data_IF_285393358313
#
_entry.id   IF_285393358313
#
_cell.length_a   1.000
_cell.length_b   1.000
_cell.length_c   1.000
_cell.angle_alpha   90.00
_cell.angle_beta   90.00
_cell.angle_gamma   90.00
#
_symmetry.space_group_name_H-M   'P 1'
#
loop_
_entity.id
_entity.type
_entity.pdbx_description
1 polymer ?
#
# COMPACT_ATOMS: atom_id res chain seq x y z
N UNK A 1 -8.30 22.05 21.09
CA UNK A 1 -7.40 21.07 20.51
C UNK A 1 -6.34 21.43 19.12
N UNK A 2 -5.57 20.58 19.13
CA UNK A 2 -4.25 21.02 18.05
C UNK A 2 -5.06 20.50 17.19
N UNK A 3 -5.29 21.60 15.82
CA UNK A 3 -5.69 21.36 14.36
C UNK A 3 -4.71 20.65 13.45
N UNK A 4 -5.27 19.12 13.25
CA UNK A 4 -4.64 17.96 12.37
C UNK A 4 -3.80 18.86 11.26
N UNK A 5 -2.70 18.17 10.64
CA UNK A 5 -2.29 18.77 9.66
C UNK A 5 -2.96 19.16 8.55
N UNK A 6 -4.02 18.10 8.02
CA UNK A 6 -4.85 18.36 7.23
C UNK A 6 -6.15 18.80 6.95
N UNK A 7 -6.26 19.36 8.26
CA UNK A 7 -7.79 19.95 8.54
C UNK A 7 -7.93 21.05 7.58
N UNK A 8 -9.44 20.89 6.76
CA UNK A 8 -9.63 21.82 5.86
C UNK A 8 -9.59 20.70 4.10
N UNK A 9 -8.18 20.00 4.33
CA UNK A 9 -8.39 19.38 2.66
C UNK A 9 -9.63 18.51 2.72
N UNK A 10 -10.39 18.15 1.66
CA UNK A 10 -10.96 17.19 1.00
C UNK A 10 -10.92 16.38 0.39
N UNK A 11 -10.65 15.41 0.45
CA UNK A 11 -10.41 13.96 -0.38
C UNK A 11 -11.70 13.44 -1.03
N UNK A 12 -12.08 12.80 -2.49
CA UNK A 12 -12.39 12.25 -2.70
C UNK A 12 -11.76 11.23 -3.39
N UNK A 13 -12.46 10.03 -3.35
CA UNK A 13 -12.09 8.80 -3.90
C UNK A 13 -12.61 7.76 -4.26
N UNK A 14 -12.71 7.11 -5.73
CA UNK A 14 -13.41 6.22 -6.33
C UNK A 14 -12.43 4.69 -6.15
N UNK A 15 -12.41 4.35 -4.82
CA UNK A 15 -10.73 3.26 -5.16
C UNK A 15 -11.38 2.15 -3.81
N UNK A 16 -11.09 0.95 -4.49
CA UNK A 16 -11.46 -0.30 -4.02
C UNK A 16 -9.68 -1.30 -3.63
N UNK A 17 -10.65 -2.54 -2.55
CA UNK A 17 -9.29 -3.22 -2.20
C UNK A 17 -8.27 -2.66 -1.21
N UNK A 18 -6.96 -2.49 -1.99
CA UNK A 18 -5.97 -2.44 -0.55
C UNK A 18 -5.39 -0.94 -0.81
N UNK A 19 -4.57 -0.77 -1.67
CA UNK A 19 -3.82 0.56 -2.08
C UNK A 19 -4.55 1.47 -2.15
N UNK A 20 -5.31 1.81 -3.04
CA UNK A 20 -6.05 3.41 -3.04
C UNK A 20 -6.26 3.53 -1.70
N UNK A 21 -7.03 2.73 -0.68
CA UNK A 21 -7.94 2.88 0.85
C UNK A 21 -6.66 2.87 1.35
N UNK A 22 -5.74 2.26 1.26
CA UNK A 22 -4.45 2.59 2.37
C UNK A 22 -4.21 3.75 2.57
N UNK A 23 -3.82 4.22 0.84
CA UNK A 23 -3.63 5.72 0.93
C UNK A 23 -4.58 7.29 1.57
N UNK A 24 -5.50 6.79 1.09
CA UNK A 24 -6.61 7.46 1.46
C UNK A 24 -6.76 7.60 3.21
N UNK A 25 -6.85 6.90 3.79
CA UNK A 25 -6.90 6.27 5.04
C UNK A 25 -6.12 7.13 5.89
N UNK A 26 -4.58 6.88 5.55
CA UNK A 26 -3.38 7.60 6.14
C UNK A 26 -3.63 9.31 5.94
N UNK A 27 -4.39 9.61 4.74
CA UNK A 27 -4.69 11.17 4.51
C UNK A 27 -6.43 11.49 5.87
N UNK A 28 -6.80 10.47 5.81
CA UNK A 28 -7.94 10.73 7.01
C UNK A 28 -7.43 10.96 8.32
N UNK A 29 -6.57 9.81 8.49
CA UNK A 29 -6.28 9.97 9.73
C UNK A 29 -4.98 11.13 10.35
N UNK A 30 -4.55 11.91 9.00
CA UNK A 30 -4.26 13.24 9.27
C UNK A 30 -5.64 14.08 9.52
N UNK A 31 -6.18 14.05 9.22
CA UNK A 31 -7.55 15.43 9.58
C UNK A 31 -8.22 15.57 8.41
N UNK A 32 -7.51 15.05 6.70
CA UNK A 32 -8.57 15.34 5.78
C UNK A 32 -9.86 14.74 5.89
N UNK A 33 -10.80 15.31 5.13
CA UNK A 33 -12.19 14.86 5.25
C UNK A 33 -12.21 14.23 3.82
N UNK A 34 -12.31 12.19 4.05
CA UNK A 34 -12.16 11.76 2.84
C UNK A 34 -13.55 11.30 2.72
N UNK A 35 -13.91 11.31 1.60
CA UNK A 35 -15.13 10.69 0.81
C UNK A 35 -15.05 9.51 0.16
N UNK A 36 -15.23 8.64 0.00
CA UNK A 36 -15.20 7.01 -0.32
C UNK A 36 -16.03 6.98 -1.22
N UNK A 37 -16.22 7.05 -2.59
CA UNK A 37 -17.80 7.00 -3.20
C UNK A 37 -17.69 5.10 -3.96
N UNK A 38 -18.53 4.67 -3.56
CA UNK A 38 -18.97 2.92 -3.33
C UNK A 38 -19.84 2.56 -4.23
N UNK A 39 -19.63 1.27 -4.71
CA UNK A 39 -21.31 0.91 -5.74
C UNK A 39 -22.34 1.27 -4.79
N UNK A 40 -23.18 1.31 -5.29
CA UNK A 40 -24.61 0.88 -4.47
C UNK A 40 -24.97 -0.68 -4.71
N UNK A 41 -25.41 -1.33 -3.33
CA UNK A 41 -25.61 -2.70 -2.64
C UNK A 41 -24.60 -3.12 -2.57
N UNK A 42 -23.35 -3.49 -3.66
CA UNK A 42 -22.38 -4.03 -3.33
C UNK A 42 -20.87 -3.32 -2.72
N UNK A 43 -21.27 -2.27 -2.56
CA UNK A 43 -19.64 -1.43 -2.32
C UNK A 43 -18.18 -1.71 -2.40
N UNK A 44 -17.46 -1.64 -1.73
CA UNK A 44 -16.13 -1.99 -2.00
C UNK A 44 -15.80 -3.86 -2.00
N UNK A 45 -14.89 -4.20 -3.16
CA UNK A 45 -14.99 -5.86 -2.42
C UNK A 45 -14.14 -5.99 -1.20
N UNK A 46 -13.41 -5.37 -0.90
CA UNK A 46 -12.76 -5.66 0.70
C UNK A 46 -13.90 -5.92 1.77
N UNK A 47 -15.04 -5.28 1.60
CA UNK A 47 -16.38 -5.47 2.90
C UNK A 47 -16.53 -6.95 2.94
N UNK A 48 -16.53 -7.93 1.82
CA UNK A 48 -16.43 -9.18 1.73
C UNK A 48 -15.33 -9.89 2.21
N UNK A 49 -14.40 -9.58 2.04
CA UNK A 49 -13.20 -10.53 2.15
C UNK A 49 -13.35 -11.96 3.30
N UNK A 50 -13.57 -11.17 4.52
CA UNK A 50 -14.31 -11.86 6.01
C UNK A 50 -14.89 -11.13 6.82
N UNK A 51 -15.08 -12.26 8.03
CA UNK A 51 -16.09 -11.25 8.75
C UNK A 51 -15.65 -11.06 10.40
N UNK A 52 -14.16 -11.27 10.12
CA UNK A 52 -13.54 -11.65 11.58
C UNK A 52 -13.48 -10.36 12.39
N UNK A 53 -13.60 -9.14 12.66
CA UNK A 53 -13.84 -8.17 12.70
C UNK A 53 -15.30 -8.01 13.27
N UNK A 54 -15.60 -8.75 14.25
CA UNK A 54 -17.15 -8.11 14.33
C UNK A 54 -18.36 -8.33 13.46
N UNK A 55 -18.14 -9.21 12.69
CA UNK A 55 -19.17 -9.45 11.28
C UNK A 55 -18.81 -8.66 10.17
N UNK A 56 -17.40 -7.75 10.57
CA UNK A 56 -16.89 -6.84 9.61
C UNK A 56 -15.81 -7.54 8.73
N UNK A 57 -15.53 -6.90 7.60
CA UNK A 57 -14.14 -7.69 7.23
C UNK A 57 -13.28 -6.70 7.79
N UNK A 58 -11.85 -7.55 8.29
CA UNK A 58 -10.32 -7.25 8.69
C UNK A 58 -9.87 -6.29 7.62
N UNK A 59 -9.82 -6.44 6.53
CA UNK A 59 -9.03 -5.78 5.90
C UNK A 59 -9.76 -4.25 5.64
N UNK A 60 -11.50 -4.43 5.41
CA UNK A 60 -11.76 -3.11 5.34
C UNK A 60 -12.44 -2.59 6.39
N UNK A 61 -12.42 -2.50 7.49
CA UNK A 61 -12.05 -1.91 8.94
C UNK A 61 -10.44 -1.31 9.20
N UNK A 62 -9.13 -1.96 8.61
CA UNK A 62 -8.41 -1.27 8.54
C UNK A 62 -7.64 -0.47 7.68
N UNK A 63 -8.52 -0.81 6.62
CA UNK A 63 -8.27 0.47 5.51
C UNK A 63 -9.29 1.50 5.33
N UNK A 64 -10.44 1.49 5.68
CA UNK A 64 -11.38 2.45 5.69
C UNK A 64 -12.21 3.15 6.68
N UNK A 65 -11.49 3.02 7.83
CA UNK A 65 -11.76 3.74 9.11
C UNK A 65 -11.16 5.19 8.90
N UNK A 66 -12.02 6.41 9.63
CA UNK A 66 -11.82 7.89 9.20
C UNK A 66 -12.44 7.93 8.39
N UNK A 67 -13.42 7.51 6.94
CA UNK A 67 -14.13 8.08 5.80
C UNK A 67 -15.02 7.85 6.05
N UNK A 68 -15.78 9.05 5.38
CA UNK A 68 -16.94 9.19 5.08
C UNK A 68 -17.15 8.05 3.95
N UNK A 69 -18.59 7.67 3.94
CA UNK A 69 -18.98 6.70 2.42
C UNK A 69 -20.18 6.76 2.27
N UNK A 70 -20.14 7.07 0.44
CA UNK A 70 -21.42 7.63 -0.19
C UNK A 70 -21.07 6.68 -1.67
N UNK A 71 -22.73 5.88 -1.50
CA UNK A 71 -22.85 5.05 -2.93
C UNK A 71 -23.51 6.08 -3.94
N UNK A 72 -22.65 5.74 -5.28
CA UNK A 72 -22.81 6.17 -6.71
C UNK A 72 -22.84 5.55 -7.74
N UNK A 73 -24.03 4.98 -8.31
CA UNK A 73 -23.75 4.09 -9.78
C UNK A 73 -23.35 4.89 -10.24
N UNK A 74 -22.23 5.09 -10.80
CA UNK A 74 -21.06 5.98 -11.98
C UNK A 74 -21.37 5.67 -13.02
N UNK A 75 -22.41 4.64 -13.61
CA UNK A 75 -22.59 4.48 -14.92
C UNK A 75 -24.35 5.76 -15.25
N UNK A 76 -24.35 5.56 -14.39
CA UNK A 76 -25.81 6.32 -14.49
C UNK A 76 -25.51 7.89 -14.40
N UNK A 77 -25.61 8.84 -15.62
CA UNK A 77 -25.58 10.25 -15.81
C UNK A 77 -25.56 11.21 -14.52
N UNK A 78 -26.43 10.36 -13.46
CA UNK A 78 -26.82 11.66 -12.33
C UNK A 78 -25.98 10.99 -11.54
N UNK A 79 -25.68 9.74 -11.27
CA UNK A 79 -24.47 9.20 -10.52
C UNK A 79 -22.93 10.29 -10.47
N UNK A 80 -22.62 10.38 -12.25
CA UNK A 80 -21.47 11.14 -12.50
C UNK A 80 -21.58 12.51 -12.40
N UNK A 81 -22.98 13.28 -12.32
CA UNK A 81 -23.15 14.65 -11.81
C UNK A 81 -22.66 15.07 -10.40
N UNK A 82 -23.16 14.01 -9.51
CA UNK A 82 -22.78 14.14 -8.56
C UNK A 82 -21.16 14.36 -7.76
N UNK A 83 -20.97 12.84 -8.04
CA UNK A 83 -19.64 13.16 -8.09
C UNK A 83 -18.75 14.48 -8.90
N UNK A 84 -19.17 14.96 -10.14
CA UNK A 84 -18.53 16.01 -10.24
C UNK A 84 -18.74 17.45 -9.42
N UNK A 85 -19.74 17.44 -8.74
CA UNK A 85 -20.25 18.25 -7.75
C UNK A 85 -19.51 18.16 -6.48
N UNK A 86 -19.15 16.95 -5.89
CA UNK A 86 -18.25 16.73 -5.53
C UNK A 86 -16.65 17.36 -5.36
N UNK A 87 -16.65 16.93 -6.61
CA UNK A 87 -14.78 17.15 -7.50
C UNK A 87 -14.64 18.92 -7.60
N UNK A 88 -15.72 19.51 -7.37
CA UNK A 88 -15.45 21.26 -7.30
C UNK A 88 -14.93 21.43 -6.52
N UNK A 89 -15.40 20.99 -5.21
CA UNK A 89 -14.45 22.01 -4.11
C UNK A 89 -13.16 20.93 -3.04
N UNK A 90 -12.76 19.60 -3.89
CA UNK A 90 -12.13 18.68 -3.98
C UNK A 90 -10.92 19.13 -4.02
N UNK A 91 -10.02 18.85 -2.93
CA UNK A 91 -8.39 19.04 -3.16
C UNK A 91 -7.54 18.13 -3.93
N UNK A 92 -8.34 16.66 -3.49
CA UNK A 92 -7.67 15.64 -4.48
C UNK A 92 -8.59 14.79 -4.50
N UNK A 93 -8.23 14.07 -5.81
CA UNK A 93 -8.91 12.67 -6.32
C UNK A 93 -8.62 11.36 -6.18
N UNK A 94 -8.95 10.54 -5.81
CA UNK A 94 -7.69 9.61 -5.83
C UNK A 94 -8.84 8.21 -6.70
N UNK A 95 -8.16 7.09 -7.68
CA UNK A 95 -8.84 5.95 -8.08
C UNK A 95 -7.47 4.96 -8.15
N UNK A 96 -8.23 3.83 -8.24
CA UNK A 96 -7.45 3.02 -8.59
C UNK A 96 -8.23 2.02 -9.50
N UNK A 97 -8.90 2.11 -10.77
CA UNK A 97 -9.85 1.90 -11.25
C UNK A 97 -9.32 0.91 -11.98
N UNK A 98 -9.76 0.05 -13.32
CA UNK A 98 -9.14 -0.98 -14.12
C UNK A 98 -8.81 -0.07 -15.50
N UNK A 99 -7.49 -0.33 -16.02
CA UNK A 99 -7.04 0.75 -16.91
C UNK A 99 -8.01 0.92 -17.58
N UNK A 100 -7.96 2.05 -18.49
CA UNK A 100 -9.51 2.60 -19.49
C UNK A 100 -10.85 2.50 -18.62
N UNK A 101 -11.07 2.25 -17.67
CA UNK A 101 -12.16 2.76 -16.86
C UNK A 101 -12.45 3.88 -16.43
N UNK A 102 -11.70 4.67 -15.39
CA UNK A 102 -11.39 6.14 -15.59
C UNK A 102 -11.52 7.34 -16.71
N UNK A 103 -11.00 7.12 -17.83
CA UNK A 103 -11.20 7.72 -19.13
C UNK A 103 -12.85 7.50 -19.13
N UNK A 104 -13.55 6.48 -19.26
CA UNK A 104 -14.30 5.73 -19.78
C UNK A 104 -15.26 6.61 -18.97
N UNK A 105 -15.24 6.79 -17.67
CA UNK A 105 -15.95 7.70 -17.37
C UNK A 105 -15.90 9.42 -17.01
N UNK A 106 -14.79 9.46 -17.36
CA UNK A 106 -14.52 11.61 -17.89
C UNK A 106 -13.64 11.77 -16.47
N UNK A 107 -13.16 10.91 -15.73
CA UNK A 107 -12.08 10.79 -14.44
C UNK A 107 -10.39 10.44 -14.67
N UNK A 108 -9.89 10.71 -16.11
CA UNK A 108 -8.84 10.67 -16.51
C UNK A 108 -8.28 11.60 -16.21
N UNK A 109 -7.26 11.44 -15.93
CA UNK A 109 -6.06 12.73 -15.41
C UNK A 109 -5.85 14.07 -16.53
N UNK A 110 -6.18 13.71 -17.35
CA UNK A 110 -5.87 15.17 -18.28
C UNK A 110 -7.24 15.69 -18.63
N UNK A 111 -8.14 15.14 -18.25
CA UNK A 111 -9.50 15.74 -18.23
C UNK A 111 -9.55 16.32 -16.72
N UNK A 112 -9.65 15.96 -15.76
CA UNK A 112 -9.49 16.50 -14.55
C UNK A 112 -8.84 17.83 -14.38
N UNK A 113 -7.42 17.40 -14.72
CA UNK A 113 -6.56 18.48 -14.50
C UNK A 113 -7.00 19.70 -15.43
N UNK A 114 -7.66 19.70 -16.72
CA UNK A 114 -8.54 21.01 -17.46
C UNK A 114 -9.32 21.21 -16.49
N UNK A 115 -10.47 20.22 -16.28
CA UNK A 115 -11.44 20.82 -15.33
C UNK A 115 -11.34 21.47 -14.10
N UNK A 116 -10.66 21.15 -13.07
CA UNK A 116 -10.43 21.11 -12.07
C UNK A 116 -9.02 21.45 -11.62
N UNK A 117 -8.44 22.86 -11.89
CA UNK A 117 -7.11 23.07 -12.24
C UNK A 117 -6.40 22.92 -11.00
N UNK A 118 -7.21 23.18 -10.05
CA UNK A 118 -6.63 22.91 -8.27
C UNK A 118 -6.70 21.83 -7.79
N UNK A 119 -7.53 20.92 -8.08
CA UNK A 119 -7.60 19.51 -8.25
C UNK A 119 -5.99 18.68 -8.37
N UNK A 120 -5.48 17.80 -7.33
CA UNK A 120 -4.67 17.04 -7.41
C UNK A 120 -5.25 15.33 -7.85
N UNK A 121 -5.07 15.02 -9.01
CA UNK A 121 -5.30 13.55 -9.49
C UNK A 121 -4.92 12.87 -8.90
N UNK A 122 -5.17 11.66 -9.05
CA UNK A 122 -4.07 10.43 -7.92
C UNK A 122 -4.86 9.31 -8.35
N UNK A 123 -3.58 8.38 -9.12
CA UNK A 123 -3.83 7.53 -10.08
C UNK A 123 -3.02 6.40 -9.64
N UNK A 124 -3.42 5.38 -9.31
CA UNK A 124 -2.99 4.09 -8.76
C UNK A 124 -3.47 2.73 -9.65
N UNK A 125 -2.04 2.40 -10.17
CA UNK A 125 -2.40 1.27 -10.99
C UNK A 125 -1.31 -0.06 -10.93
N UNK A 126 -1.51 -0.80 -11.87
CA UNK A 126 -0.60 -2.09 -11.62
C UNK A 126 0.57 -2.05 -12.09
N UNK A 127 0.69 -1.65 -13.64
CA UNK A 127 1.62 -1.28 -14.26
C UNK A 127 2.21 0.28 -14.37
N UNK A 128 1.17 0.68 -14.43
CA UNK A 128 1.50 2.06 -14.69
C UNK A 128 0.68 2.42 -15.92
N UNK A 129 0.01 3.73 -16.49
CA UNK A 129 -0.73 4.18 -17.55
C UNK A 129 0.06 4.23 -18.98
N UNK A 130 1.14 4.17 -19.01
CA UNK A 130 1.76 4.04 -20.08
C UNK A 130 2.57 2.54 -20.22
N UNK A 131 3.23 2.03 -21.65
CA UNK A 131 4.40 1.21 -21.45
C UNK A 131 3.29 -0.22 -22.34
N UNK A 132 3.83 -0.92 -22.36
CA UNK A 132 3.81 -2.58 -23.05
C UNK A 132 2.61 -3.36 -21.92
N UNK A 133 2.85 -2.55 -20.73
CA UNK A 133 2.28 -3.38 -19.80
C UNK A 133 1.07 -2.84 -19.08
N UNK A 134 0.73 -1.57 -19.56
CA UNK A 134 -0.66 -0.87 -19.11
C UNK A 134 -1.97 -1.25 -18.49
N UNK A 135 -2.54 -1.91 -19.95
CA UNK A 135 -3.87 -2.72 -20.21
C UNK A 135 -3.86 -3.96 -19.47
N UNK A 136 -2.50 -4.13 -18.60
CA UNK A 136 -2.64 -5.64 -17.89
C UNK A 136 -3.32 -5.61 -16.26
N UNK A 137 -4.14 -6.53 -16.19
CA UNK A 137 -4.30 -6.72 -14.73
C UNK A 137 -3.71 -7.00 -13.90
N UNK A 138 -3.20 -6.47 -12.87
CA UNK A 138 -2.38 -6.60 -11.63
C UNK A 138 -3.39 -7.10 -10.23
N UNK A 139 -2.41 -7.78 -9.58
CA UNK A 139 -2.62 -8.50 -8.54
C UNK A 139 -1.46 -8.30 -7.31
N UNK A 140 -1.59 -8.33 -6.14
CA UNK A 140 -0.73 -8.25 -5.22
C UNK A 140 0.77 -9.20 -5.17
N UNK A 141 0.52 -10.42 -4.97
CA UNK A 141 0.67 -11.57 -5.27
C UNK A 141 1.51 -11.48 -7.26
N UNK A 142 1.19 -11.56 -7.95
CA UNK A 142 1.39 -11.37 -9.48
C UNK A 142 2.87 -10.12 -9.23
N UNK A 143 2.75 -9.23 -8.65
CA UNK A 143 3.79 -7.73 -8.48
C UNK A 143 4.83 -8.67 -7.39
N UNK A 144 4.52 -8.99 -6.50
CA UNK A 144 5.55 -10.00 -5.82
C UNK A 144 6.10 -10.96 -6.43
N UNK A 145 5.94 -11.60 -7.52
CA UNK A 145 6.31 -12.79 -8.27
C UNK A 145 7.41 -12.19 -8.85
N UNK A 146 6.37 -10.88 -9.45
CA UNK A 146 7.61 -9.97 -11.10
C UNK A 146 8.55 -9.17 -10.71
N UNK A 147 8.34 -8.69 -9.54
CA UNK A 147 9.43 -7.88 -8.77
C UNK A 147 10.84 -8.59 -7.99
N UNK A 148 10.33 -10.11 -8.42
CA UNK A 148 11.38 -11.27 -7.33
C UNK A 148 11.54 -11.12 -5.88
N UNK A 149 10.05 -10.69 -5.42
CA UNK A 149 10.14 -10.71 -4.12
C UNK A 149 9.71 -12.43 -3.59
N UNK A 150 9.13 -13.22 -4.00
CA UNK A 150 9.04 -14.29 -4.28
C UNK A 150 10.13 -14.98 -3.80
N UNK A 151 10.99 -14.98 -4.56
CA UNK A 151 12.26 -15.54 -4.96
C UNK A 151 13.14 -15.80 -3.76
N UNK A 152 12.73 -14.16 -2.66
CA UNK A 152 14.12 -14.03 -1.39
C UNK A 152 13.15 -14.46 0.00
N UNK A 153 11.68 -14.62 -0.41
CA UNK A 153 10.80 -14.65 0.73
C UNK A 153 10.90 -16.64 0.77
N UNK A 154 10.85 -17.01 2.06
CA UNK A 154 10.95 -18.76 1.90
C UNK A 154 12.03 -19.27 3.04
N UNK A 155 12.13 -20.62 2.52
CA UNK A 155 13.26 -21.24 3.04
C UNK A 155 14.61 -21.62 1.67
N UNK A 156 15.39 -22.35 1.69
CA UNK A 156 16.34 -22.29 0.50
C UNK A 156 15.30 -22.81 -0.62
N UNK A 157 14.77 -23.91 0.32
CA UNK A 157 14.13 -24.70 -0.93
C UNK A 157 13.04 -24.48 -1.46
N UNK A 158 12.16 -23.65 -0.52
CA UNK A 158 10.93 -23.22 -0.92
C UNK A 158 10.49 -21.73 -1.07
N UNK A 159 9.87 -21.55 -2.21
CA UNK A 159 9.42 -19.75 -1.98
C UNK A 159 8.26 -20.02 -1.99
N UNK A 160 7.95 -18.58 -0.74
CA UNK A 160 6.91 -18.32 -0.36
C UNK A 160 6.75 -16.70 -0.40
N UNK A 161 5.05 -16.49 -0.78
CA UNK A 161 4.70 -14.80 -1.04
C UNK A 161 4.63 -14.33 0.43
N UNK A 162 4.65 -12.86 0.35
CA UNK A 162 4.82 -12.18 2.05
C UNK A 162 3.12 -12.52 2.44
N UNK A 163 3.33 -12.54 3.62
CA UNK A 163 1.97 -12.40 4.11
C UNK A 163 0.87 -11.62 4.88
N UNK A 164 1.47 -10.16 4.00
CA UNK A 164 0.66 -9.20 4.43
C UNK A 164 0.29 -8.74 2.11
N UNK A 165 -0.05 -8.14 2.09
CA UNK A 165 -0.50 -7.29 0.50
C UNK A 165 0.74 -6.26 0.15
N UNK A 166 1.56 -6.62 0.78
CA UNK A 166 3.25 -5.82 0.25
C UNK A 166 3.55 -4.90 -0.67
N UNK A 167 2.73 -5.30 -2.15
CA UNK A 167 2.89 -4.30 -3.29
C UNK A 167 1.76 -3.28 -2.91
N UNK A 168 0.99 -3.30 -2.33
CA UNK A 168 -0.55 -2.65 -2.51
C UNK A 168 0.00 -1.58 -1.04
N UNK A 169 0.23 -2.23 -0.32
CA UNK A 169 1.10 -1.68 0.75
C UNK A 169 2.12 -0.26 0.58
N UNK A 170 2.95 -0.65 -0.80
CA UNK A 170 4.35 -0.14 -1.15
C UNK A 170 3.35 1.04 -2.15
N UNK A 171 2.67 0.53 -3.13
CA UNK A 171 2.00 1.38 -3.86
C UNK A 171 1.29 2.61 -2.98
N UNK A 172 0.29 1.91 -2.03
CA UNK A 172 -0.40 3.43 -1.26
C UNK A 172 0.42 3.86 -0.43
N UNK A 173 1.69 3.86 0.42
CA UNK A 173 2.77 4.31 0.71
C UNK A 173 3.29 5.31 -0.23
N UNK A 174 3.54 5.18 -1.61
CA UNK A 174 3.83 6.46 -2.62
C UNK A 174 2.89 7.38 -3.07
N UNK A 175 1.88 6.65 -2.89
CA UNK A 175 0.91 7.13 -3.43
C UNK A 175 0.52 8.62 -2.02
N UNK A 176 0.00 8.15 -1.01
CA UNK A 176 0.33 9.02 0.18
C UNK A 176 1.49 9.79 -0.03
N UNK A 177 2.80 9.26 0.27
CA UNK A 177 3.74 10.85 0.47
C UNK A 177 3.59 11.78 -1.37
N UNK A 178 3.53 11.07 -2.29
CA UNK A 178 2.98 11.68 -3.57
C UNK A 178 2.00 13.27 -2.83
N UNK A 179 0.98 12.60 -3.23
CA UNK A 179 -0.43 13.51 -2.74
C UNK A 179 0.02 14.57 -1.65
N UNK A 180 1.16 13.94 -0.65
CA UNK A 180 1.28 14.91 0.26
C UNK A 180 2.47 16.26 -0.22
N UNK A 181 3.35 15.58 -1.02
CA UNK A 181 4.15 16.74 -1.86
C UNK A 181 3.51 17.57 -3.05
N UNK A 182 2.14 16.90 -3.62
CA UNK A 182 1.36 17.89 -4.42
C UNK A 182 0.60 19.02 -3.60
N UNK A 183 -0.01 18.29 -2.48
CA UNK A 183 -0.63 19.52 -1.48
C UNK A 183 0.82 21.00 -1.50
N UNK A 184 1.65 19.91 -0.77
CA UNK A 184 2.66 21.06 -0.19
C UNK A 184 3.24 21.85 -1.54
N UNK A 185 3.47 21.39 -2.28
CA UNK A 185 3.92 22.10 -3.50
C UNK A 185 3.07 23.36 -4.03
N UNK A 186 1.56 22.44 -4.31
CA UNK A 186 1.02 23.38 -4.20
C UNK A 186 0.50 24.28 -3.35
N UNK A 187 0.66 24.60 -2.43
CA UNK A 187 0.83 25.69 -1.15
C UNK A 187 1.62 26.24 -1.40
N UNK A 188 2.50 26.36 -2.29
CA UNK A 188 4.30 26.87 -2.03
C UNK A 188 4.15 27.45 -3.40
N UNK A 189 3.57 26.79 -4.40
CA UNK A 189 4.06 27.74 -5.95
C UNK A 189 2.93 27.80 -6.56
N UNK A 190 1.40 27.60 -5.79
CA UNK A 190 0.18 27.54 -6.76
C UNK A 190 -0.36 26.30 -7.52
N UNK A 191 0.75 25.75 -7.67
CA UNK A 191 0.29 24.72 -9.20
C UNK A 191 0.41 22.99 -8.69
N UNK A 192 -0.78 22.57 -9.04
CA UNK A 192 -1.09 21.49 -8.73
C UNK A 192 -0.38 20.39 -9.94
N UNK A 193 0.45 19.17 -9.23
CA UNK A 193 0.44 18.47 -9.97
C UNK A 193 -0.35 16.93 -10.07
N UNK A 194 -0.74 15.99 -10.94
CA UNK A 194 -0.81 14.68 -10.84
C UNK A 194 -0.08 13.71 -10.21
N UNK A 195 -0.63 12.97 -9.37
CA UNK A 195 0.30 11.74 -8.84
C UNK A 195 0.06 10.75 -9.75
N UNK A 196 1.17 9.83 -10.02
CA UNK A 196 0.66 8.17 -10.60
C UNK A 196 1.68 7.45 -9.85
N UNK A 197 1.28 6.60 -9.72
CA UNK A 197 1.82 5.41 -8.94
C UNK A 197 1.90 3.77 -9.28
N UNK A 198 2.39 3.21 -9.77
CA UNK A 198 2.36 1.84 -9.93
C UNK A 198 2.43 0.85 -8.70
N UNK A 199 2.00 -0.34 -8.85
CA UNK A 199 2.41 -1.44 -7.87
C UNK A 199 3.49 -2.00 -8.14
N UNK A 200 3.96 -2.18 -9.38
CA UNK A 200 5.11 -2.26 -9.76
C UNK A 200 6.18 -1.43 -9.59
N UNK A 201 6.48 -0.81 -9.97
CA UNK A 201 7.55 0.16 -9.56
C UNK A 201 7.43 0.57 -7.83
N UNK A 202 6.50 0.64 -7.32
CA UNK A 202 6.64 0.86 -5.76
C UNK A 202 7.01 -0.23 -5.17
N UNK A 203 6.77 -1.46 -5.60
CA UNK A 203 7.58 -2.70 -4.84
C UNK A 203 8.97 -2.77 -5.46
N UNK A 204 8.96 -2.82 -6.84
CA UNK A 204 10.86 -2.53 -7.17
C UNK A 204 11.34 -2.02 -6.18
N UNK A 205 10.97 -0.65 -6.25
CA UNK A 205 11.89 0.47 -5.57
C UNK A 205 12.14 -0.11 -3.86
N UNK A 206 11.05 -0.97 -3.46
CA UNK A 206 11.53 -1.71 -2.19
C UNK A 206 12.68 -2.74 -2.40
N UNK A 207 12.69 -3.27 -3.55
CA UNK A 207 13.74 -4.24 -3.57
C UNK A 207 15.13 -3.82 -4.40
N UNK A 208 15.31 -2.72 -4.05
CA UNK A 208 16.29 -1.47 -4.61
C UNK A 208 17.90 -2.21 -4.26
N UNK A 209 17.81 -2.91 -2.87
CA UNK A 209 19.09 -3.73 -2.53
C UNK A 209 19.36 -4.83 -2.95
N UNK A 210 18.08 -5.61 -3.17
CA UNK A 210 18.75 -7.25 -3.76
C UNK A 210 18.85 -7.29 -5.07
N UNK A 211 18.46 -5.89 -5.83
CA UNK A 211 18.40 -5.74 -7.04
C UNK A 211 19.73 -5.59 -7.36
N UNK A 212 20.44 -4.51 -6.87
CA UNK A 212 22.33 -4.21 -6.65
C UNK A 212 23.05 -5.16 -6.39
N UNK A 213 22.89 -6.15 -5.18
CA UNK A 213 23.55 -7.45 -4.75
C UNK A 213 23.28 -8.33 -6.40
N UNK A 214 22.52 -8.68 -6.76
CA UNK A 214 22.06 -9.42 -8.25
C UNK A 214 23.12 -8.87 -9.05
N UNK A 215 23.05 -7.86 -9.70
CA UNK A 215 23.83 -6.69 -10.65
C UNK A 215 25.31 -6.69 -10.69
N UNK A 216 25.41 -6.33 -9.17
CA UNK A 216 26.99 -6.45 -8.58
C UNK A 216 27.80 -7.77 -8.50
N UNK A 217 27.13 -8.63 -8.06
CA UNK A 217 27.69 -10.05 -7.76
C UNK A 217 27.72 -11.29 -8.67
N UNK A 218 26.55 -10.96 -9.56
CA UNK A 218 26.61 -11.48 -10.68
C UNK A 218 25.55 -12.99 -10.12
N UNK A 219 24.80 -12.70 -8.99
CA UNK A 219 24.18 -14.15 -8.41
C UNK A 219 23.05 -13.21 -7.48
N UNK A 220 21.90 -14.35 -8.07
CA UNK A 220 20.95 -14.09 -7.32
C UNK A 220 21.11 -14.26 -5.82
N UNK A 221 20.14 -13.65 -4.36
CA UNK A 221 20.32 -14.25 -3.41
C UNK A 221 19.47 -15.22 -2.95
N UNK A 222 19.79 -15.79 -2.77
CA UNK A 222 18.68 -17.27 -2.88
C UNK A 222 18.53 -17.42 -0.88
N UNK A 223 16.70 -16.98 -1.03
CA UNK A 223 16.09 -17.49 0.35
C UNK A 223 17.16 -17.06 1.48
N UNK A 224 16.80 -15.78 1.65
CA UNK A 224 17.23 -15.26 2.51
C UNK A 224 17.03 -15.89 4.26
N UNK A 225 17.77 -16.99 4.62
CA UNK A 225 17.62 -17.53 5.67
C UNK A 225 18.14 -16.59 6.94
N UNK A 226 17.53 -16.40 7.93
CA UNK A 226 17.31 -15.37 8.68
C UNK A 226 18.83 -15.60 9.46
N UNK A 227 20.26 -16.02 9.25
CA UNK A 227 21.66 -15.62 9.06
C UNK A 227 21.81 -14.91 8.26
N UNK A 228 21.70 -13.24 8.44
CA UNK A 228 22.36 -12.13 8.12
C UNK A 228 23.95 -12.54 7.92
N UNK A 229 24.46 -11.81 6.69
CA UNK A 229 25.92 -11.64 6.34
C UNK A 229 26.19 -10.18 7.05
N UNK A 230 28.14 -10.19 6.97
CA UNK A 230 28.34 -11.07 8.15
C UNK A 230 28.10 -10.39 9.41
N UNK A 231 27.16 -10.57 9.90
CA UNK A 231 27.18 -10.04 11.35
C UNK A 231 27.02 -11.19 12.22
N UNK A 232 27.51 -11.39 13.63
CA UNK A 232 27.09 -12.46 14.29
C UNK A 232 25.92 -13.43 14.29
N UNK A 233 25.60 -15.07 13.69
CA UNK A 233 24.70 -15.86 13.57
C UNK A 233 23.39 -15.25 14.60
N UNK A 234 22.71 -14.18 14.38
CA UNK A 234 21.01 -14.04 14.06
C UNK A 234 19.84 -14.88 13.72
N UNK A 235 19.76 -16.17 14.32
CA UNK A 235 18.65 -17.33 13.71
C UNK A 235 17.90 -17.09 14.68
N UNK A 236 16.55 -17.60 13.98
CA UNK A 236 14.95 -17.81 14.70
C UNK A 236 15.71 -19.23 15.81
N UNK A 237 15.08 -19.19 17.20
CA UNK A 237 15.17 -20.27 17.99
C UNK A 237 13.61 -20.23 18.25
N UNK A 238 13.04 -21.70 18.14
CA UNK A 238 12.58 -22.36 18.66
C UNK A 238 10.96 -22.99 18.21
N UNK A 239 10.32 -24.04 18.58
CA UNK A 239 9.15 -24.16 18.43
C UNK A 239 8.45 -24.32 19.71
N UNK A 240 7.13 -24.70 19.97
CA UNK A 240 6.30 -24.17 19.04
C UNK A 240 5.09 -23.03 20.21
N UNK A 241 5.32 -21.79 20.09
CA UNK A 241 3.80 -20.85 20.20
C UNK A 241 4.46 -19.67 19.77
N UNK A 242 3.43 -19.36 18.85
CA UNK A 242 3.39 -18.10 17.55
C UNK A 242 4.44 -16.96 18.56
N UNK A 243 5.42 -16.41 18.38
CA UNK A 243 6.45 -15.53 18.23
C UNK A 243 8.02 -16.20 18.37
N UNK A 244 8.36 -16.45 16.95
CA UNK A 244 10.20 -16.34 17.33
C UNK A 244 10.66 -15.35 16.73
N UNK A 245 11.58 -14.66 17.99
CA UNK A 245 12.01 -14.02 18.50
C UNK A 245 13.29 -14.11 17.93
N UNK A 246 14.02 -12.55 16.72
CA UNK A 246 15.02 -12.82 16.35
C UNK A 246 15.74 -12.27 17.95
N UNK A 247 17.02 -13.20 18.16
CA UNK A 247 18.33 -12.46 19.58
C UNK A 247 19.45 -12.05 18.49
N UNK A 248 19.89 -10.58 18.90
CA UNK A 248 21.13 -10.18 18.33
C UNK A 248 22.11 -10.82 19.66
N UNK A 249 23.11 -12.08 19.02
CA UNK A 249 24.06 -12.56 19.95
C UNK A 249 25.45 -11.23 19.56
N UNK A 250 25.32 -10.61 20.36
CA UNK A 250 26.38 -9.62 20.69
C UNK A 250 28.25 -10.59 21.72
N UNK A 251 28.63 -10.73 20.61
CA UNK A 251 30.19 -10.97 20.89
C UNK A 251 30.54 -9.41 21.71
N UNK A 252 30.80 -9.39 22.92
CA UNK A 252 31.98 -8.85 23.25
C UNK A 252 32.04 -9.56 24.48
N UNK A 253 33.44 -9.48 24.89
CA UNK A 253 34.25 -10.38 25.38
C UNK A 253 34.17 -9.95 27.25
N UNK A 254 34.39 -11.23 28.32
CA UNK A 254 34.31 -11.20 29.73
C UNK A 254 32.57 -11.00 30.09
N UNK A 255 32.15 -12.06 31.56
CA UNK A 255 31.43 -11.81 32.11
C UNK A 255 29.89 -12.99 31.97
N UNK A 256 29.91 -14.00 33.10
CA UNK A 256 28.96 -14.81 32.98
C UNK A 256 27.35 -14.26 33.20
N UNK A 257 26.11 -14.23 32.02
CA UNK A 257 25.04 -14.56 32.26
C UNK A 257 24.33 -15.42 31.09
N UNK A 258 25.07 -16.47 30.97
CA UNK A 258 24.15 -18.20 30.81
C UNK A 258 23.86 -18.44 31.94
N UNK A 259 22.48 -18.17 33.04
CA UNK A 259 21.92 -19.47 33.82
C UNK A 259 21.64 -20.54 33.52
N UNK A 260 22.62 -21.21 33.39
CA UNK A 260 22.22 -22.80 33.36
C UNK A 260 20.44 -23.19 33.94
N UNK A 261 19.97 -23.65 32.67
CA UNK A 261 18.76 -24.39 33.05
C UNK A 261 19.31 -26.13 33.24
N UNK A 262 20.08 -26.32 34.16
CA UNK A 262 19.78 -27.51 34.32
C UNK A 262 18.79 -28.61 34.26
N UNK A 263 18.76 -29.29 34.02
CA UNK A 263 17.89 -30.76 34.14
C UNK A 263 17.92 -31.39 35.31
N UNK A 264 16.44 -31.39 35.68
CA UNK A 264 16.19 -32.50 36.70
C UNK A 264 15.01 -33.23 36.17
N UNK A 265 15.23 -34.47 35.92
CA UNK A 265 14.30 -35.32 35.57
C UNK A 265 14.29 -36.41 36.52
N UNK A 266 13.05 -36.66 36.66
CA UNK A 266 12.50 -37.57 38.25
C UNK A 266 13.32 -39.20 38.43
N UNK A 267 14.22 -39.36 39.12
CA UNK A 267 14.07 -41.06 40.04
C UNK A 267 14.39 -40.49 41.56
#
# INVERSE_FOLDING_TARGET
MRELPLSGVTVVSVEQAVAAPYATRQLADLGARVIKVERPGEGDFARRYDTTVHGHSSYFVWINRSKESLTLDLKDPRGRAILHRLLEDADVFVQNLAPGAADRLGLGTGELTRRYPRLIPCTISGYGTSGPWADRKAYDLLMQCQTGLVSLTGTPDESARTGISVADIAAGMYAYSGVLTALYTRATTGTAHPVEVSLFEALAEWMGQPAYYTVTAARSPRGWAPSTPPSPPTGPIGPPTAATCCSPCRTSASGPYCARSSSAGPS
#
